data_IF_698422031278
#
_entry.id   IF_698422031278
#
_cell.length_a   1.000
_cell.length_b   1.000
_cell.length_c   1.000
_cell.angle_alpha   90.00
_cell.angle_beta   90.00
_cell.angle_gamma   90.00
#
_symmetry.space_group_name_H-M   'P 1'
#
loop_
_entity.id
_entity.type
_entity.pdbx_description
1 polymer ?
#
# COMPACT_ATOMS: atom_id res chain seq x y z
N UNK A 1 -11.54 -18.19 -4.21
CA UNK A 1 -10.66 -16.92 -4.52
C UNK A 1 -9.47 -16.96 -3.47
N UNK A 2 -8.50 -15.86 -3.34
CA UNK A 2 -7.55 -15.98 -1.98
C UNK A 2 -8.70 -14.73 -1.17
N UNK A 3 -8.10 -15.26 0.27
CA UNK A 3 -9.03 -13.88 1.53
C UNK A 3 -8.00 -12.65 1.13
N UNK A 4 -8.62 -11.73 1.12
CA UNK A 4 -8.31 -10.40 0.89
C UNK A 4 -7.56 -9.71 2.20
N UNK A 5 -7.55 -10.55 3.21
CA UNK A 5 -6.59 -9.83 4.07
C UNK A 5 -4.90 -10.64 4.25
N UNK A 6 -5.74 -12.20 4.22
CA UNK A 6 -4.55 -12.99 4.43
C UNK A 6 -3.60 -13.26 2.81
N UNK A 7 -3.79 -12.25 1.72
CA UNK A 7 -3.57 -12.81 0.29
C UNK A 7 -2.30 -13.44 -0.06
N UNK A 8 -1.83 -12.99 0.45
CA UNK A 8 -0.10 -12.77 0.55
C UNK A 8 0.33 -14.56 1.03
N UNK A 9 0.02 -14.75 2.19
CA UNK A 9 0.27 -16.45 3.12
C UNK A 9 -0.88 -17.07 2.31
N UNK A 10 -1.79 -16.98 1.43
CA UNK A 10 -2.55 -18.10 0.65
C UNK A 10 -1.78 -18.41 -0.22
N UNK A 11 -1.23 -17.45 -1.25
CA UNK A 11 -0.10 -17.57 -2.35
C UNK A 11 1.24 -18.27 -2.08
N UNK A 12 1.73 -17.69 -0.71
CA UNK A 12 2.66 -18.30 -0.39
C UNK A 12 2.65 -19.93 -0.11
N UNK A 13 1.23 -20.35 0.59
CA UNK A 13 1.04 -21.79 1.19
C UNK A 13 1.23 -22.26 -0.03
N UNK A 14 0.53 -21.96 -1.16
CA UNK A 14 0.03 -22.55 -2.21
C UNK A 14 1.47 -22.76 -3.22
N UNK A 15 2.42 -22.00 -3.23
CA UNK A 15 3.89 -22.28 -3.83
C UNK A 15 4.94 -23.75 -2.63
N UNK A 16 4.36 -23.20 -1.58
CA UNK A 16 4.93 -24.57 -0.46
C UNK A 16 4.52 -25.44 -0.47
N UNK A 17 3.33 -26.11 -1.07
CA UNK A 17 2.71 -26.91 -1.80
C UNK A 17 3.70 -27.90 -2.43
N UNK A 18 3.65 -26.74 -3.50
CA UNK A 18 4.97 -26.88 -4.59
C UNK A 18 6.17 -27.65 -4.28
N UNK A 19 6.61 -26.77 -3.89
CA UNK A 19 7.85 -27.14 -3.24
C UNK A 19 7.79 -28.58 -1.96
N UNK A 20 6.86 -29.07 -1.09
CA UNK A 20 7.09 -30.31 -0.27
C UNK A 20 6.75 -31.41 -1.40
N UNK A 21 6.03 -31.60 -2.91
CA UNK A 21 6.00 -32.11 -3.54
C UNK A 21 7.29 -32.42 -4.24
N UNK A 22 8.33 -31.55 -4.84
CA UNK A 22 9.89 -31.74 -5.21
C UNK A 22 10.73 -32.29 -4.23
N UNK A 23 10.23 -31.99 -2.22
CA UNK A 23 11.16 -32.43 -1.51
C UNK A 23 10.98 -33.92 -1.41
N UNK A 24 9.24 -34.35 -1.73
CA UNK A 24 9.02 -35.19 -2.13
C UNK A 24 9.57 -36.78 -2.46
N UNK A 25 10.41 -36.01 -3.93
CA UNK A 25 10.22 -36.84 -4.95
C UNK A 25 9.33 -36.77 -5.93
N UNK A 26 8.39 -36.59 -5.90
CA UNK A 26 6.93 -36.82 -6.38
C UNK A 26 6.91 -35.42 -8.01
N UNK A 27 7.54 -34.62 -7.94
CA UNK A 27 7.56 -33.52 -8.87
C UNK A 27 9.09 -32.65 -9.56
N UNK A 28 9.44 -32.68 -10.38
CA UNK A 28 10.84 -31.73 -10.80
C UNK A 28 10.24 -30.51 -10.64
N UNK A 29 10.84 -29.50 -10.24
CA UNK A 29 10.57 -27.95 -10.01
C UNK A 29 10.24 -27.26 -11.00
N UNK A 30 10.12 -28.06 -12.46
CA UNK A 30 9.69 -26.99 -14.03
C UNK A 30 8.13 -27.73 -13.81
N UNK A 31 8.16 -28.87 -13.53
CA UNK A 31 6.34 -29.37 -13.55
C UNK A 31 5.81 -28.45 -12.25
N UNK A 32 6.53 -28.44 -11.02
CA UNK A 32 5.65 -27.20 -10.15
C UNK A 32 5.69 -25.45 -10.90
N UNK A 33 6.07 -25.18 -11.93
CA UNK A 33 6.10 -23.58 -12.36
C UNK A 33 4.86 -24.10 -13.22
N UNK A 34 4.74 -25.14 -13.75
CA UNK A 34 3.62 -25.53 -15.49
C UNK A 34 2.59 -25.77 -13.93
N UNK A 35 2.53 -26.76 -13.15
CA UNK A 35 1.48 -26.54 -12.41
C UNK A 35 0.69 -25.49 -12.12
N UNK A 36 1.69 -24.67 -11.63
CA UNK A 36 0.85 -23.47 -10.80
C UNK A 36 0.61 -22.44 -12.30
N UNK A 37 1.50 -22.60 -13.10
CA UNK A 37 0.65 -21.66 -14.46
C UNK A 37 -0.64 -22.14 -14.64
N UNK A 38 -0.75 -23.17 -14.72
CA UNK A 38 -1.79 -24.10 -15.23
C UNK A 38 -3.39 -23.64 -14.40
N UNK A 39 -3.09 -23.68 -12.86
CA UNK A 39 -3.95 -23.63 -12.03
C UNK A 39 -4.38 -22.23 -11.79
N UNK A 40 -3.34 -21.17 -12.07
CA UNK A 40 -3.70 -19.75 -12.00
C UNK A 40 -4.41 -19.34 -13.34
N UNK A 41 -4.40 -20.02 -14.79
CA UNK A 41 -5.12 -20.10 -15.46
C UNK A 41 -6.58 -20.46 -15.38
N UNK A 42 -6.29 -22.48 -14.79
CA UNK A 42 -7.61 -22.26 -14.41
C UNK A 42 -9.06 -22.00 -13.80
N UNK A 43 -8.12 -20.91 -12.55
CA UNK A 43 -8.74 -20.25 -11.53
C UNK A 43 -9.55 -18.47 -12.21
N UNK A 44 -8.31 -18.04 -12.76
CA UNK A 44 -9.17 -16.98 -13.76
C UNK A 44 -10.19 -17.51 -14.59
N UNK A 45 -10.44 -18.67 -15.48
CA UNK A 45 -11.27 -18.91 -16.18
C UNK A 45 -12.27 -19.19 -15.03
N UNK A 46 -12.24 -20.11 -14.35
CA UNK A 46 -13.81 -20.48 -13.25
C UNK A 46 -14.43 -19.08 -12.84
N UNK A 47 -13.55 -18.04 -12.12
CA UNK A 47 -13.63 -16.92 -11.50
C UNK A 47 -14.34 -15.83 -12.87
N UNK A 48 -14.06 -16.01 -13.85
CA UNK A 48 -14.63 -15.03 -14.61
C UNK A 48 -15.70 -15.47 -15.17
N UNK A 49 -15.91 -17.16 -15.35
CA UNK A 49 -17.53 -17.86 -15.78
C UNK A 49 -18.24 -17.76 -14.90
N UNK A 50 -17.71 -17.87 -13.72
CA UNK A 50 -18.95 -17.76 -12.24
C UNK A 50 -18.80 -16.47 -11.43
N UNK A 51 -18.79 -15.75 -11.95
CA UNK A 51 -18.45 -14.37 -10.91
C UNK A 51 -19.26 -14.34 -10.33
N UNK A 52 -20.57 -14.13 -10.43
CA UNK A 52 -21.78 -13.82 -9.42
C UNK A 52 -21.50 -15.33 -8.07
N UNK A 53 -21.21 -16.41 -7.98
CA UNK A 53 -21.10 -17.72 -7.13
C UNK A 53 -19.74 -17.18 -6.45
N UNK A 54 -18.70 -16.95 -7.25
CA UNK A 54 -16.82 -16.54 -6.10
C UNK A 54 -17.35 -15.42 -5.58
N UNK A 55 -18.43 -14.10 -5.83
CA UNK A 55 -18.27 -13.05 -5.01
C UNK A 55 -19.29 -13.56 -3.87
N UNK A 56 -20.57 -14.58 -4.22
CA UNK A 56 -21.35 -15.09 -2.92
C UNK A 56 -20.57 -15.65 -2.23
N UNK A 57 -19.72 -16.90 -2.75
CA UNK A 57 -18.85 -17.60 -2.10
C UNK A 57 -17.77 -16.77 -0.83
N UNK A 58 -17.36 -15.83 -1.40
CA UNK A 58 -16.23 -14.69 -0.99
C UNK A 58 -17.07 -14.06 0.06
N UNK A 59 -18.39 -13.89 0.20
CA UNK A 59 -19.21 -12.59 1.35
C UNK A 59 -19.67 -13.84 2.33
N UNK A 60 -19.85 -15.11 2.11
CA UNK A 60 -19.88 -16.31 2.61
C UNK A 60 -19.03 -16.79 3.61
N UNK A 61 -18.02 -16.93 3.02
CA UNK A 61 -16.81 -17.50 3.98
C UNK A 61 -16.29 -16.09 4.67
N UNK A 62 -16.23 -15.08 4.34
CA UNK A 62 -15.90 -13.75 4.99
C UNK A 62 -16.98 -13.54 6.21
N UNK A 63 -17.91 -14.28 6.14
CA UNK A 63 -19.29 -14.37 7.36
C UNK A 63 -18.72 -15.43 8.22
N UNK A 64 -18.78 -16.69 7.77
CA UNK A 64 -18.11 -17.42 9.04
C UNK A 64 -17.14 -17.85 9.34
N UNK A 65 -15.91 -16.92 8.79
CA UNK A 65 -14.36 -16.85 9.70
C UNK A 65 -15.30 -15.57 11.05
N UNK A 66 -15.70 -14.59 10.51
CA UNK A 66 -16.12 -13.57 11.47
C UNK A 66 -16.84 -14.57 12.84
N UNK A 67 -17.30 -15.00 12.25
CA UNK A 67 -18.42 -15.93 13.10
C UNK A 67 -17.66 -16.56 14.40
N UNK A 68 -16.83 -17.09 13.29
CA UNK A 68 -15.47 -18.41 14.08
C UNK A 68 -14.79 -17.41 14.55
N UNK A 69 -14.28 -16.25 14.48
CA UNK A 69 -12.96 -15.61 15.10
C UNK A 69 -14.00 -14.59 16.38
N UNK A 70 -15.20 -14.33 16.43
CA UNK A 70 -15.59 -13.38 16.96
C UNK A 70 -15.66 -12.42 16.61
N UNK A 71 -15.13 -11.90 15.52
CA UNK A 71 -14.80 -10.74 14.64
C UNK A 71 -15.84 -10.01 14.23
N UNK A 72 -16.01 -9.01 13.37
CA UNK A 72 -16.83 -7.71 12.60
C UNK A 72 -16.10 -7.29 11.40
N UNK A 73 -17.05 -6.99 10.44
CA UNK A 73 -16.67 -5.97 8.89
C UNK A 73 -15.29 -4.89 9.67
N UNK A 74 -14.75 -4.32 11.03
CA UNK A 74 -14.06 -3.56 10.93
C UNK A 74 -13.14 -3.96 11.59
N UNK A 75 -13.12 -5.48 12.54
CA UNK A 75 -11.89 -5.91 13.83
C UNK A 75 -11.59 -7.28 12.48
N UNK A 76 -12.54 -7.95 11.54
CA UNK A 76 -11.61 -9.17 11.10
C UNK A 76 -10.04 -8.66 10.89
N UNK A 77 -10.00 -7.71 9.62
CA UNK A 77 -8.65 -7.52 9.08
C UNK A 77 -7.51 -7.56 10.30
N UNK A 78 -7.71 -6.83 11.07
CA UNK A 78 -7.04 -6.61 12.62
C UNK A 78 -7.16 -8.04 13.16
N UNK A 79 -8.00 -8.98 13.30
CA UNK A 79 -7.48 -10.19 13.54
C UNK A 79 -6.98 -11.12 12.54
N UNK A 80 -7.42 -10.89 11.46
CA UNK A 80 -6.56 -12.06 10.66
C UNK A 80 -4.98 -12.21 10.30
N UNK A 81 -4.90 -10.48 11.01
CA UNK A 81 -3.11 -10.47 10.85
C UNK A 81 -2.45 -9.99 11.94
N UNK A 82 -3.01 -10.65 13.07
CA UNK A 82 -2.39 -10.46 14.66
C UNK A 82 -1.32 -11.86 14.90
N UNK A 83 -1.48 -12.47 14.05
CA UNK A 83 -0.18 -13.46 14.17
C UNK A 83 1.02 -12.81 13.86
N UNK A 84 2.16 -13.86 15.25
CA UNK A 84 3.36 -13.17 14.95
C UNK A 84 4.19 -14.59 14.57
N UNK A 85 5.57 -14.32 14.47
CA UNK A 85 6.76 -14.89 13.98
C UNK A 85 6.48 -16.42 15.14
N UNK A 86 6.10 -16.13 16.02
CA UNK A 86 5.55 -17.24 17.04
C UNK A 86 4.30 -18.39 17.07
N UNK A 87 3.57 -17.55 16.62
CA UNK A 87 2.12 -18.40 16.07
C UNK A 87 1.51 -18.43 14.60
N UNK A 88 2.12 -17.92 13.66
CA UNK A 88 2.25 -17.74 12.24
C UNK A 88 3.37 -17.46 11.46
N UNK A 89 3.62 -18.68 10.67
CA UNK A 89 5.10 -18.63 10.04
C UNK A 89 5.58 -17.87 8.63
N UNK A 90 3.92 -17.04 8.58
CA UNK A 90 3.98 -16.05 7.41
C UNK A 90 4.08 -14.76 7.61
N UNK A 91 3.63 -14.91 9.26
CA UNK A 91 3.53 -12.85 9.82
C UNK A 91 4.84 -12.40 9.47
N UNK A 92 5.85 -12.75 9.64
CA UNK A 92 7.35 -12.30 9.04
C UNK A 92 7.25 -11.57 7.36
N UNK A 93 7.12 -10.49 7.19
CA UNK A 93 6.54 -10.30 5.68
C UNK A 93 7.77 -10.10 4.73
N UNK A 94 8.65 -9.53 5.15
CA UNK A 94 10.00 -10.00 5.01
C UNK A 94 10.63 -11.60 4.25
N UNK A 95 10.58 -12.21 5.42
CA UNK A 95 10.73 -13.71 4.99
C UNK A 95 10.07 -14.49 4.54
N UNK A 96 8.71 -13.91 4.24
CA UNK A 96 7.57 -14.73 3.71
C UNK A 96 7.96 -14.14 1.85
N UNK A 97 8.15 -12.91 1.77
CA UNK A 97 8.19 -11.87 0.57
C UNK A 97 9.94 -13.28 -0.56
N UNK A 98 11.07 -13.43 0.71
CA UNK A 98 11.81 -13.76 0.22
C UNK A 98 11.76 -15.31 -0.37
N UNK A 99 11.07 -16.06 0.72
CA UNK A 99 10.58 -17.41 0.79
C UNK A 99 9.85 -17.52 -0.71
N UNK A 100 8.65 -16.66 -1.31
CA UNK A 100 7.80 -16.39 -2.11
C UNK A 100 8.87 -16.66 -3.47
N UNK A 101 9.68 -15.13 -3.33
CA UNK A 101 10.61 -15.38 -4.86
C UNK A 101 11.32 -16.25 -5.16
N UNK A 102 11.77 -16.81 -3.91
CA UNK A 102 12.81 -18.39 -4.46
C UNK A 102 12.01 -19.29 -4.40
N UNK A 103 10.62 -19.43 -4.25
CA UNK A 103 9.60 -20.94 -4.81
C UNK A 103 9.00 -20.60 -6.09
N UNK A 104 9.44 -19.33 -6.27
CA UNK A 104 8.90 -18.85 -8.60
C UNK A 104 9.57 -19.95 -9.09
N UNK A 105 11.07 -19.34 -8.62
CA UNK A 105 12.15 -19.87 -9.63
C UNK A 105 12.62 -20.89 -9.38
N UNK A 106 12.66 -21.81 -7.92
CA UNK A 106 12.92 -22.46 -7.17
C UNK A 106 14.38 -22.82 -7.49
N UNK A 107 14.97 -21.89 -7.50
CA UNK A 107 16.59 -21.33 -7.51
C UNK A 107 17.47 -21.41 -8.94
N UNK A 108 16.72 -21.21 -9.80
CA UNK A 108 16.78 -21.34 -11.27
C UNK A 108 17.02 -20.11 -11.47
N UNK A 109 18.28 -19.32 -12.21
CA UNK A 109 18.73 -18.26 -12.93
C UNK A 109 17.90 -18.17 -14.42
N UNK A 110 18.09 -16.79 -15.01
CA UNK A 110 17.69 -16.97 -16.41
C UNK A 110 18.39 -17.51 -17.19
N UNK A 111 17.78 -17.98 -17.97
CA UNK A 111 18.40 -18.54 -19.13
C UNK A 111 18.56 -18.25 -20.62
N UNK A 112 17.97 -16.80 -20.73
CA UNK A 112 17.38 -16.03 -22.14
C UNK A 112 17.26 -14.21 -21.19
N UNK A 113 17.21 -13.38 -22.37
CA UNK A 113 17.02 -12.64 -22.16
C UNK A 113 16.24 -11.97 -20.83
N UNK A 114 16.33 -10.90 -20.02
CA UNK A 114 14.92 -10.55 -19.39
C UNK A 114 14.28 -8.77 -19.46
N UNK A 115 14.78 -8.63 -20.47
CA UNK A 115 14.20 -7.47 -21.13
C UNK A 115 12.81 -7.86 -21.61
N UNK A 116 11.96 -8.53 -21.84
CA UNK A 116 10.83 -8.74 -22.93
C UNK A 116 9.81 -7.98 -21.89
N UNK A 117 9.33 -7.58 -23.06
CA UNK A 117 7.95 -6.81 -21.49
C UNK A 117 6.94 -7.36 -21.14
N UNK A 118 6.51 -6.69 -20.33
CA UNK A 118 4.96 -7.47 -19.54
C UNK A 118 3.98 -7.84 -20.12
N UNK A 119 3.77 -9.29 -20.12
CA UNK A 119 2.57 -9.90 -20.73
C UNK A 119 1.79 -10.64 -20.02
N UNK A 120 -0.12 -9.52 -19.16
CA UNK A 120 -0.87 -10.43 -18.22
C UNK A 120 -1.66 -10.82 -19.48
N UNK A 121 -2.04 -12.09 -19.27
CA UNK A 121 -2.95 -13.09 -19.90
C UNK A 121 -4.89 -12.68 -19.55
N UNK A 122 -5.31 -12.15 -20.37
CA UNK A 122 -6.42 -11.69 -20.49
C UNK A 122 -7.66 -12.30 -19.58
N UNK A 123 -8.34 -11.76 -18.26
CA UNK A 123 -9.18 -12.21 -17.38
C UNK A 123 -8.14 -12.09 -16.38
N UNK A 124 -6.78 -12.47 -16.57
CA UNK A 124 -5.90 -12.48 -14.89
C UNK A 124 -6.29 -11.26 -13.74
N UNK A 125 -7.02 -10.02 -14.55
CA UNK A 125 -6.95 -9.12 -13.40
C UNK A 125 -8.00 -9.47 -12.40
N UNK A 126 -9.03 -10.85 -12.81
CA UNK A 126 -9.84 -11.22 -11.85
C UNK A 126 -9.39 -11.92 -10.46
N UNK A 127 -8.29 -12.49 -10.67
CA UNK A 127 -7.28 -12.66 -9.32
C UNK A 127 -6.93 -11.78 -8.09
N UNK A 128 -7.09 -10.77 -8.68
CA UNK A 128 -7.17 -9.52 -7.70
C UNK A 128 -7.82 -9.03 -7.36
N UNK A 129 -9.47 -9.31 -8.16
CA UNK A 129 -10.57 -8.40 -7.66
C UNK A 129 -10.47 -8.45 -5.86
N UNK A 130 -10.49 -9.63 -5.38
CA UNK A 130 -11.34 -9.33 -3.71
C UNK A 130 -10.07 -8.53 -2.70
N UNK A 131 -8.73 -8.18 -3.42
CA UNK A 131 -7.59 -7.68 -2.66
C UNK A 131 -7.70 -6.31 -3.12
N UNK A 132 -8.45 -6.06 -4.34
CA UNK A 132 -8.70 -4.58 -5.12
C UNK A 132 -9.87 -4.19 -5.31
N UNK A 133 -10.82 -4.16 -4.63
CA UNK A 133 -12.13 -4.13 -4.75
C UNK A 133 -12.47 -2.64 -5.23
N UNK A 134 -11.66 -2.06 -4.85
CA UNK A 134 -11.47 -0.25 -5.07
C UNK A 134 -10.95 0.02 -6.71
N UNK A 135 -10.51 -0.67 -6.85
CA UNK A 135 -9.70 -0.60 -8.26
C UNK A 135 -10.34 -1.64 -9.45
N UNK A 136 -10.66 -0.47 -10.78
CA UNK A 136 -11.04 -0.85 -12.02
C UNK A 136 -10.28 -2.67 -12.61
N UNK A 137 -11.09 -3.02 -13.31
CA UNK A 137 -10.45 -4.36 -13.90
C UNK A 137 -9.39 -3.91 -14.83
N UNK A 138 -9.44 -2.81 -15.39
CA UNK A 138 -7.87 -2.44 -16.39
C UNK A 138 -6.47 -1.98 -15.02
N UNK A 139 -7.02 -1.14 -14.26
CA UNK A 139 -6.20 -1.15 -12.93
C UNK A 139 -5.65 -2.39 -12.27
N UNK A 140 -6.02 -3.10 -11.82
CA UNK A 140 -5.75 -4.58 -11.88
C UNK A 140 -4.77 -5.31 -12.67
N UNK A 141 -4.99 -5.12 -13.80
CA UNK A 141 -4.53 -5.71 -14.84
C UNK A 141 -2.87 -4.79 -14.64
N UNK A 142 -3.19 -3.62 -14.76
CA UNK A 142 -1.89 -2.29 -14.56
C UNK A 142 -1.08 -3.10 -13.74
N UNK A 143 -1.70 -3.41 -12.17
CA UNK A 143 -0.85 -3.93 -11.22
C UNK A 143 -0.24 -5.25 -11.40
N UNK A 144 -0.64 -6.31 -12.34
CA UNK A 144 -0.31 -7.30 -12.21
C UNK A 144 0.84 -6.80 -13.87
N UNK A 145 0.86 -6.30 -14.61
CA UNK A 145 1.45 -5.92 -15.92
C UNK A 145 3.12 -4.89 -14.99
N UNK A 146 3.10 -4.52 -13.56
CA UNK A 146 4.19 -3.61 -13.27
C UNK A 146 4.65 -4.15 -11.89
N UNK A 147 4.29 -5.59 -11.79
CA UNK A 147 5.00 -6.35 -10.04
C UNK A 147 5.24 -8.11 -10.92
N UNK A 148 4.99 -8.11 -12.25
CA UNK A 148 5.91 -9.08 -13.17
C UNK A 148 7.13 -9.67 -12.98
N UNK A 149 7.39 -10.38 -13.16
CA UNK A 149 8.94 -10.75 -12.84
C UNK A 149 9.34 -10.76 -13.82
N UNK A 150 10.92 -10.93 -14.25
CA UNK A 150 11.58 -10.38 -15.17
C UNK A 150 11.35 -12.08 -16.32
N UNK A 151 11.42 -11.33 -17.64
CA UNK A 151 11.56 -12.58 -18.54
C UNK A 151 12.85 -13.47 -18.17
N UNK A 152 13.04 -14.67 -19.00
CA UNK A 152 13.98 -15.12 -19.40
C UNK A 152 14.25 -16.60 -18.29
N UNK A 153 13.67 -16.96 -17.38
CA UNK A 153 13.44 -17.55 -16.38
C UNK A 153 12.78 -19.37 -16.69
N UNK A 154 13.21 -20.59 -16.56
CA UNK A 154 12.82 -21.51 -17.21
C UNK A 154 11.37 -21.84 -17.61
N UNK A 155 10.41 -21.69 -18.39
CA UNK A 155 8.78 -22.01 -18.49
C UNK A 155 8.31 -20.82 -18.39
N UNK A 156 9.19 -19.55 -18.08
CA UNK A 156 8.71 -18.67 -17.17
C UNK A 156 7.80 -17.74 -18.84
N UNK A 157 8.56 -17.86 -19.88
CA UNK A 157 8.37 -17.18 -21.01
C UNK A 157 6.83 -17.72 -21.77
N UNK A 158 6.00 -17.78 -20.98
CA UNK A 158 5.13 -18.39 -21.61
C UNK A 158 4.01 -17.56 -22.76
N UNK A 159 3.34 -18.12 -23.80
CA UNK A 159 3.18 -17.25 -25.04
C UNK A 159 1.68 -16.51 -24.21
N UNK A 160 0.91 -16.87 -23.42
CA UNK A 160 -0.25 -16.46 -22.26
C UNK A 160 0.28 -15.28 -21.50
N UNK A 161 1.48 -15.42 -21.07
CA UNK A 161 1.57 -14.66 -20.24
C UNK A 161 1.76 -15.09 -18.31
N UNK A 162 1.37 -16.57 -18.09
CA UNK A 162 0.87 -16.89 -16.69
C UNK A 162 1.99 -17.22 -15.60
N UNK A 163 3.25 -17.11 -16.22
CA UNK A 163 4.28 -17.70 -15.53
C UNK A 163 5.22 -16.84 -15.53
N UNK A 164 4.99 -15.23 -15.16
CA UNK A 164 5.71 -14.26 -14.84
C UNK A 164 4.88 -13.67 -13.60
N UNK A 165 3.64 -13.92 -13.82
CA UNK A 165 2.42 -13.36 -13.11
C UNK A 165 2.94 -13.71 -11.55
N UNK A 166 3.55 -12.20 -10.88
CA UNK A 166 3.80 -12.27 -9.27
C UNK A 166 2.60 -11.56 -8.34
N UNK A 167 1.57 -12.68 -8.01
CA UNK A 167 0.47 -12.44 -7.41
C UNK A 167 1.00 -11.93 -5.95
N UNK A 168 2.24 -12.25 -5.28
CA UNK A 168 2.28 -11.72 -3.88
C UNK A 168 2.93 -10.20 -3.85
N UNK A 169 4.19 -9.66 -4.98
CA UNK A 169 4.48 -8.26 -5.15
C UNK A 169 3.04 -7.38 -5.79
N UNK A 170 2.17 -8.09 -6.70
CA UNK A 170 0.96 -7.53 -6.73
C UNK A 170 -0.54 -6.99 -6.12
N UNK A 171 -0.05 -7.91 -4.72
CA UNK A 171 -0.67 -7.58 -3.68
C UNK A 171 -0.51 -6.80 -2.75
N UNK A 172 0.86 -6.35 -2.82
CA UNK A 172 1.11 -4.52 -2.33
C UNK A 172 1.14 -3.50 -3.19
N UNK A 173 0.21 -3.65 -4.28
CA UNK A 173 -0.29 -2.45 -5.18
C UNK A 173 0.50 -2.56 -6.26
N UNK A 174 0.50 -1.38 -6.74
CA UNK A 174 1.47 -1.20 -7.92
C UNK A 174 3.01 -1.28 -7.74
N UNK A 175 3.54 -1.88 -9.20
CA UNK A 175 5.37 -1.37 -9.01
C UNK A 175 5.22 -0.36 -10.02
N UNK A 176 4.98 -0.17 -10.73
CA UNK A 176 5.05 1.35 -11.55
C UNK A 176 3.79 2.33 -11.65
N UNK A 177 3.42 3.61 -12.12
CA UNK A 177 2.85 4.24 -12.19
C UNK A 177 3.05 4.99 -13.84
N UNK A 178 3.18 3.85 -15.29
CA UNK A 178 3.51 4.00 -16.29
C UNK A 178 2.47 5.01 -17.10
N UNK A 179 1.29 5.67 -16.19
CA UNK A 179 0.34 6.56 -17.00
C UNK A 179 -0.12 7.18 -15.59
N UNK A 180 -0.99 7.96 -15.15
CA UNK A 180 -1.91 8.51 -14.48
C UNK A 180 -2.48 7.75 -14.08
N UNK A 181 -2.53 7.43 -12.38
CA UNK A 181 -3.91 6.79 -11.91
C UNK A 181 -4.58 7.14 -10.91
N UNK A 182 -5.63 7.36 -11.40
CA UNK A 182 -6.61 7.70 -9.92
C UNK A 182 -7.35 6.34 -9.00
N UNK A 183 -7.52 6.83 -7.69
CA UNK A 183 -7.67 5.66 -7.06
C UNK A 183 -9.11 6.37 -6.12
N UNK A 184 -10.43 5.59 -6.40
CA UNK A 184 -11.26 5.98 -5.74
C UNK A 184 -11.04 5.05 -4.39
N UNK A 185 -11.46 5.62 -3.21
CA UNK A 185 -11.92 4.42 -2.11
C UNK A 185 -13.17 4.71 -1.38
N UNK A 186 -13.81 4.14 -0.57
CA UNK A 186 -14.92 4.56 -0.12
C UNK A 186 -15.15 3.71 1.51
N UNK A 187 -14.96 5.23 2.04
CA UNK A 187 -14.67 4.16 4.05
C UNK A 187 -16.20 3.41 4.07
N UNK A 188 -17.49 4.20 3.77
CA UNK A 188 -18.79 3.17 3.81
C UNK A 188 -18.84 1.83 3.91
N UNK A 189 -18.11 1.91 2.68
CA UNK A 189 -18.13 -0.14 2.23
C UNK A 189 -17.34 -0.76 3.35
N UNK A 190 -16.17 -0.28 4.27
CA UNK A 190 -15.48 -1.13 5.28
C UNK A 190 -14.91 -1.82 4.41
N UNK A 191 -14.06 -2.75 5.23
CA UNK A 191 -12.55 -3.35 4.59
C UNK A 191 -11.31 -3.20 3.66
N UNK A 192 -11.24 -3.25 3.28
CA UNK A 192 -10.33 -2.83 1.95
C UNK A 192 -10.93 -1.57 1.17
N UNK A 193 -11.97 -1.08 0.92
CA UNK A 193 -12.61 -0.18 0.36
C UNK A 193 -12.73 0.85 1.13
N UNK A 194 -12.30 0.78 2.85
CA UNK A 194 -12.24 1.85 3.10
C UNK A 194 -10.90 1.87 3.80
N UNK A 195 -9.91 1.08 3.95
CA UNK A 195 -8.27 1.06 3.99
C UNK A 195 -7.30 0.09 3.48
N UNK A 196 -6.61 0.95 2.85
CA UNK A 196 -5.87 -0.16 2.44
C UNK A 196 -4.18 0.28 2.74
N UNK A 197 -2.70 -0.56 2.19
CA UNK A 197 -1.57 -0.25 2.27
C UNK A 197 -1.23 -0.91 1.56
N UNK A 198 -0.45 -0.46 0.25
CA UNK A 198 0.87 -0.14 -1.10
C UNK A 198 2.08 -0.43 0.06
N UNK A 199 3.02 -1.36 -0.10
CA UNK A 199 3.76 -1.69 0.05
C UNK A 199 5.07 -1.42 -1.14
N UNK A 200 4.87 -1.63 -1.93
CA UNK A 200 5.60 -1.90 -3.25
C UNK A 200 6.39 -0.66 -3.54
N UNK A 201 7.72 -0.73 -4.22
CA UNK A 201 8.54 0.23 -4.37
C UNK A 201 8.01 0.97 -5.79
N UNK A 202 6.90 2.03 -5.54
CA UNK A 202 6.28 2.21 -6.90
C UNK A 202 7.21 3.60 -7.50
N UNK A 203 7.53 2.83 -9.02
CA UNK A 203 7.97 3.91 -10.41
C UNK A 203 7.31 4.54 -10.96
N UNK A 204 7.80 4.94 -11.52
CA UNK A 204 7.37 5.63 -13.04
C UNK A 204 6.92 7.24 -13.29
N UNK A 205 6.35 7.71 -14.19
CA UNK A 205 6.30 9.19 -14.47
C UNK A 205 4.76 9.59 -14.34
N UNK A 206 4.17 8.06 -13.99
CA UNK A 206 2.65 9.04 -13.82
C UNK A 206 2.33 9.09 -12.76
N UNK A 207 0.86 10.17 -12.27
CA UNK A 207 0.60 11.18 -11.11
C UNK A 207 -0.44 9.74 -10.20
N UNK A 208 -0.12 10.08 -8.91
CA UNK A 208 -1.60 9.19 -8.29
C UNK A 208 -2.31 10.18 -7.99
N UNK A 209 -3.89 10.09 -8.00
CA UNK A 209 -5.00 11.14 -7.54
C UNK A 209 -5.74 10.05 -6.61
N UNK A 210 -5.62 10.36 -5.48
CA UNK A 210 -6.19 9.93 -4.03
C UNK A 210 -8.16 10.83 -4.30
N UNK A 211 -9.52 10.23 -4.43
CA UNK A 211 -10.48 10.82 -4.23
C UNK A 211 -11.50 9.29 -3.65
N UNK A 212 -12.36 10.18 -3.36
CA UNK A 212 -13.55 9.48 -2.25
C UNK A 212 -13.51 9.73 -0.64
N UNK A 213 -13.38 8.61 0.08
CA UNK A 213 -13.53 9.00 1.34
C UNK A 213 -12.42 8.10 2.46
N UNK A 214 -12.16 6.91 1.41
CA UNK A 214 -11.25 5.84 2.30
C UNK A 214 -9.71 6.25 2.69
N UNK A 215 -8.67 5.52 2.81
CA UNK A 215 -7.61 5.75 3.31
C UNK A 215 -6.37 4.88 2.62
N UNK A 216 -5.62 5.87 1.51
CA UNK A 216 -5.01 4.56 1.48
C UNK A 216 -3.32 4.69 1.93
N UNK A 217 -2.74 3.97 2.65
CA UNK A 217 -1.07 4.09 2.75
C UNK A 217 -0.04 3.89 1.90
N UNK A 218 0.52 4.55 1.62
CA UNK A 218 1.64 4.29 0.64
C UNK A 218 3.16 4.49 1.45
N UNK A 219 3.37 2.79 1.69
CA UNK A 219 4.45 2.05 2.66
C UNK A 219 5.89 2.02 1.94
N UNK A 220 5.93 1.85 0.90
CA UNK A 220 7.37 1.48 -0.50
C UNK A 220 8.21 2.58 -0.24
N UNK A 221 9.17 2.51 -0.57
CA UNK A 221 10.26 3.76 -0.92
C UNK A 221 9.99 4.14 -2.17
N UNK A 222 9.19 5.01 -2.64
CA UNK A 222 8.31 5.44 -3.78
C UNK A 222 9.31 6.17 -4.83
N UNK A 223 9.38 5.96 -6.11
CA UNK A 223 10.23 6.82 -6.73
C UNK A 223 9.52 7.55 -7.70
N UNK A 224 7.87 7.10 -7.83
CA UNK A 224 7.39 8.14 -9.13
C UNK A 224 7.85 9.81 -9.09
N UNK A 225 7.39 10.09 -10.35
CA UNK A 225 7.63 11.59 -10.97
C UNK A 225 6.96 12.13 -10.95
N UNK A 226 5.50 11.83 -11.43
CA UNK A 226 4.48 12.50 -11.52
C UNK A 226 3.73 13.27 -10.95
N UNK A 227 4.14 12.63 -9.35
CA UNK A 227 3.49 13.86 -8.21
C UNK A 227 2.23 13.63 -7.53
N UNK A 228 1.44 13.96 -7.14
CA UNK A 228 0.37 13.23 -5.78
C UNK A 228 -0.82 14.34 -5.72
N UNK A 229 -1.54 13.72 -6.04
CA UNK A 229 -3.04 15.18 -5.84
C UNK A 229 -3.67 13.87 -5.07
N UNK A 230 -4.17 15.12 -3.95
CA UNK A 230 -5.53 14.16 -3.00
C UNK A 230 -6.50 14.87 -2.89
N UNK A 231 -7.52 14.35 -3.99
CA UNK A 231 -9.17 15.28 -3.86
C UNK A 231 -10.01 14.74 -2.98
N UNK A 232 -9.74 14.12 -2.37
CA UNK A 232 -11.04 13.35 -1.54
C UNK A 232 -9.99 12.09 -0.41
N UNK A 233 -10.72 12.35 0.85
CA UNK A 233 -10.18 10.70 1.53
C UNK A 233 -8.91 10.57 2.33
N UNK A 234 -7.85 10.03 2.76
CA UNK A 234 -6.66 10.36 3.18
C UNK A 234 -5.05 9.51 3.01
N UNK A 235 -4.65 10.20 2.00
CA UNK A 235 -3.49 9.41 1.48
C UNK A 235 -2.55 9.58 2.60
N UNK A 236 -2.09 8.60 3.28
CA UNK A 236 -0.96 8.31 4.44
C UNK A 236 0.55 7.79 3.80
N UNK A 237 1.24 8.74 4.44
CA UNK A 237 2.81 8.34 4.70
C UNK A 237 3.31 7.27 5.32
N UNK A 238 3.52 5.88 4.99
CA UNK A 238 3.70 5.07 5.97
C UNK A 238 5.60 4.74 5.78
N UNK A 239 6.46 5.43 5.08
CA UNK A 239 7.98 5.47 4.90
C UNK A 239 8.16 6.95 3.92
N UNK A 240 9.59 7.21 4.90
CA UNK A 240 10.71 8.25 4.46
C UNK A 240 9.97 8.85 2.70
N UNK A 241 9.88 8.34 1.74
CA UNK A 241 9.84 8.22 0.64
C UNK A 241 8.57 7.83 0.11
N UNK A 242 7.53 7.62 0.75
CA UNK A 242 6.33 7.71 0.54
C UNK A 242 5.25 8.30 -0.81
N UNK A 243 5.53 9.34 -0.41
CA UNK A 243 5.23 10.52 -1.91
C UNK A 243 6.01 10.66 -2.98
N UNK A 244 6.88 9.50 -3.21
CA UNK A 244 7.82 9.64 -4.53
C UNK A 244 8.88 11.15 -4.26
N UNK A 245 8.81 11.39 -5.95
CA UNK A 245 9.92 12.58 -6.13
C UNK A 245 9.39 13.95 -6.91
N UNK A 246 7.73 13.67 -7.55
CA UNK A 246 7.00 14.72 -7.49
C UNK A 246 6.14 15.62 -6.69
N UNK A 247 5.44 16.72 -7.01
CA UNK A 247 4.86 17.84 -5.98
C UNK A 247 3.53 16.97 -4.94
N UNK A 248 3.57 17.33 -3.98
CA UNK A 248 2.25 17.08 -3.48
C UNK A 248 0.86 17.98 -3.14
N UNK A 249 0.09 17.76 -3.94
CA UNK A 249 -1.09 18.83 -3.91
C UNK A 249 -2.20 17.94 -2.97
N UNK A 250 -2.69 18.75 -2.11
CA UNK A 250 -3.93 18.83 -1.36
C UNK A 250 -4.96 19.35 -1.55
N UNK A 251 -5.87 19.07 -2.55
CA UNK A 251 -7.06 19.59 -2.46
C UNK A 251 -8.33 19.71 -1.34
N UNK A 252 -9.61 20.41 -1.64
CA UNK A 252 -10.35 20.79 -0.77
C UNK A 252 -10.86 18.95 -0.33
N UNK A 253 -11.77 18.94 0.47
CA UNK A 253 -11.78 17.68 0.85
C UNK A 253 -10.68 16.57 1.01
N UNK A 254 -9.53 16.90 0.72
CA UNK A 254 -8.44 16.13 0.99
C UNK A 254 -7.82 16.24 2.21
N UNK A 255 -7.46 15.01 2.87
CA UNK A 255 -5.80 14.46 3.82
C UNK A 255 -4.75 13.84 3.80
N UNK A 256 -3.99 14.70 4.10
CA UNK A 256 -2.47 14.05 4.63
C UNK A 256 -2.17 13.50 5.59
N UNK A 257 -1.95 12.23 5.67
CA UNK A 257 -1.36 12.06 7.06
C UNK A 257 0.63 11.29 7.31
N UNK A 258 0.81 11.52 7.75
CA UNK A 258 2.16 11.67 8.25
C UNK A 258 2.76 10.36 9.09
N UNK A 259 2.60 9.20 9.01
CA UNK A 259 2.08 7.98 9.98
C UNK A 259 3.99 7.37 9.96
N UNK A 260 4.63 7.54 9.25
CA UNK A 260 6.03 6.87 9.69
C UNK A 260 7.09 7.33 10.23
N UNK A 261 7.43 6.40 10.40
CA UNK A 261 8.67 6.16 11.59
C UNK A 261 9.60 6.92 11.67
N UNK A 262 9.83 7.86 10.30
CA UNK A 262 11.27 9.07 10.24
C UNK A 262 10.52 9.82 9.52
N UNK A 263 11.56 11.18 9.66
CA UNK A 263 10.02 12.33 8.65
C UNK A 263 10.30 12.19 7.47
N UNK A 264 9.12 12.26 6.84
CA UNK A 264 8.68 11.94 5.20
C UNK A 264 9.09 13.31 4.59
N UNK A 265 10.00 12.85 3.22
CA UNK A 265 10.53 14.14 2.60
C UNK A 265 10.01 14.00 1.18
N UNK A 266 9.12 15.45 0.81
CA UNK A 266 8.80 16.03 -0.33
C UNK A 266 9.90 16.91 -0.80
N UNK A 267 11.14 16.19 -1.75
CA UNK A 267 12.14 17.51 -2.21
C UNK A 267 11.46 18.60 -2.90
N UNK A 268 10.09 18.55 -3.82
CA UNK A 268 9.82 19.12 -4.16
C UNK A 268 8.92 20.06 -3.85
N UNK A 269 7.33 20.35 -4.40
CA UNK A 269 6.35 21.44 -3.58
C UNK A 269 5.53 20.76 -2.81
N UNK A 270 4.95 21.07 -1.40
CA UNK A 270 3.93 20.63 -0.89
C UNK A 270 3.06 22.04 -0.76
N UNK A 271 1.41 21.73 -1.64
CA UNK A 271 0.57 22.36 -1.64
C UNK A 271 -0.52 22.22 -0.97
N UNK A 272 -1.31 22.77 -0.15
CA UNK A 272 -2.67 22.41 0.43
C UNK A 272 -3.57 23.73 0.72
N UNK A 273 -4.71 23.45 0.26
CA UNK A 273 -6.25 24.57 0.03
C UNK A 273 -6.80 24.30 1.55
N UNK A 274 -7.71 25.19 1.47
CA UNK A 274 -8.34 25.18 2.96
C UNK A 274 -9.56 23.75 2.90
N UNK A 275 -9.73 23.56 3.84
CA UNK A 275 -10.82 22.41 3.81
C UNK A 275 -10.22 21.41 3.69
N UNK A 276 -8.84 20.94 4.01
CA UNK A 276 -7.83 20.03 3.79
C UNK A 276 -7.34 19.46 5.84
N UNK A 277 -6.90 18.63 5.73
CA UNK A 277 -5.76 18.14 6.99
C UNK A 277 -5.06 17.94 6.37
N UNK A 278 -3.77 18.36 7.14
CA UNK A 278 -2.24 17.39 7.63
C UNK A 278 -2.54 17.23 8.37
N UNK A 279 -2.33 15.40 8.86
CA UNK A 279 -1.72 15.00 10.20
C UNK A 279 -0.86 14.52 10.18
N UNK A 280 -0.05 14.76 11.38
CA UNK A 280 1.27 14.21 12.31
C UNK A 280 1.50 13.54 13.33
N UNK A 281 1.48 11.97 12.62
CA UNK A 281 1.85 11.20 14.22
C UNK A 281 3.19 11.26 14.93
N UNK A 282 3.53 12.31 15.45
CA UNK A 282 4.95 12.63 16.11
C UNK A 282 5.16 11.18 17.46
N UNK A 283 6.37 11.00 16.92
CA UNK A 283 7.05 9.46 17.67
C UNK A 283 8.06 9.99 18.66
N UNK A 284 8.37 11.62 19.37
CA UNK A 284 9.26 11.92 19.39
C UNK A 284 10.74 11.99 19.18
N UNK A 285 10.88 10.90 18.35
CA UNK A 285 12.14 10.29 17.45
C UNK A 285 12.64 10.66 16.37
N UNK A 286 11.79 11.76 15.67
CA UNK A 286 11.83 12.03 14.61
C UNK A 286 10.59 11.50 13.34
N UNK A 287 10.19 10.57 13.63
CA UNK A 287 8.89 9.88 13.04
C UNK A 287 7.66 11.41 12.76
N UNK A 288 6.32 10.89 12.18
CA UNK A 288 5.55 11.60 11.93
C UNK A 288 5.76 13.31 11.23
N UNK A 289 7.30 13.30 11.16
CA UNK A 289 7.56 14.53 10.58
C UNK A 289 7.60 15.05 9.26
N UNK A 290 7.33 16.07 8.59
CA UNK A 290 7.33 16.54 7.23
C UNK A 290 8.66 17.30 7.13
N UNK A 291 9.22 17.47 6.02
CA UNK A 291 10.47 17.78 5.06
C UNK A 291 9.94 18.31 3.59
N UNK A 292 10.20 19.95 3.94
CA UNK A 292 9.70 20.21 2.12
C UNK A 292 10.71 21.06 1.88
N UNK A 293 11.60 20.21 0.47
CA UNK A 293 12.78 20.59 0.27
C UNK A 293 12.61 22.34 -0.75
N UNK A 294 11.20 21.92 -1.45
CA UNK A 294 10.95 22.91 -2.07
C UNK A 294 9.89 24.07 -1.15
N UNK A 295 8.71 24.77 -1.73
CA UNK A 295 7.94 25.67 -1.59
C UNK A 295 7.21 24.73 -0.60
N UNK A 296 6.92 25.60 0.62
CA UNK A 296 5.59 24.97 1.49
C UNK A 296 4.59 26.43 1.26
N UNK A 297 3.55 25.91 0.52
CA UNK A 297 1.92 27.07 0.32
C UNK A 297 1.18 26.44 1.14
N UNK A 298 0.27 26.43 2.19
CA UNK A 298 -0.70 26.62 2.69
C UNK A 298 -1.83 27.69 2.98
N UNK A 299 -3.05 27.51 1.95
CA UNK A 299 -3.96 28.13 1.91
C UNK A 299 -4.66 28.47 2.73
N UNK A 300 -5.08 27.49 4.03
CA UNK A 300 -5.90 27.25 4.76
C UNK A 300 -5.55 25.80 5.38
N UNK A 301 -7.20 25.08 5.98
CA UNK A 301 -7.18 23.73 6.49
C UNK A 301 -6.63 23.93 8.07
N UNK A 302 -6.49 22.28 8.10
CA UNK A 302 -6.16 22.18 9.51
C UNK A 302 -4.92 21.10 9.56
N UNK A 303 -3.64 21.76 11.08
CA UNK A 303 -2.52 21.19 10.86
C UNK A 303 -3.16 20.16 12.21
N UNK A 304 -3.02 18.95 11.93
CA UNK A 304 -3.49 18.48 13.73
C UNK A 304 -2.25 17.33 13.98
N UNK A 305 -2.52 17.10 14.91
CA UNK A 305 -0.82 16.37 15.44
C UNK A 305 -1.30 15.86 16.56
N UNK A 306 -0.69 14.42 16.34
CA UNK A 306 -1.19 13.35 17.19
C UNK A 306 0.00 12.75 17.96
N UNK A 307 0.29 12.68 19.16
CA UNK A 307 1.14 11.91 19.61
C UNK A 307 0.85 10.26 19.63
N UNK A 308 2.53 9.62 19.53
CA UNK A 308 2.06 8.09 19.07
C UNK A 308 3.15 7.64 19.94
N UNK A 309 3.49 5.74 19.59
CA UNK A 309 4.51 5.10 20.36
C UNK A 309 4.62 5.37 21.71
N UNK A 310 4.04 5.86 22.58
CA UNK A 310 4.11 6.21 24.03
C UNK A 310 5.07 7.43 23.96
N UNK A 311 4.43 8.53 22.77
CA UNK A 311 5.60 9.93 22.98
C UNK A 311 4.35 10.51 23.89
N UNK A 312 4.83 11.46 25.35
CA UNK A 312 4.08 12.40 26.34
C UNK A 312 5.22 13.19 26.56
N UNK A 313 4.70 14.33 25.47
CA UNK A 313 5.01 15.66 26.03
C UNK A 313 4.78 16.83 26.64
N UNK A 314 4.86 17.40 27.16
CA UNK A 314 4.50 18.74 28.53
C UNK A 314 4.32 20.20 28.16
N UNK A 315 3.47 20.08 28.70
CA UNK A 315 3.42 21.87 28.74
C UNK A 315 4.22 22.94 28.80
N UNK A 316 4.63 23.54 27.85
CA UNK A 316 5.99 24.38 28.24
C UNK A 316 6.63 23.78 26.54
N UNK A 317 6.85 22.33 26.40
CA UNK A 317 7.56 22.02 25.19
C UNK A 317 7.43 22.61 23.68
N UNK A 318 7.99 22.59 23.47
CA UNK A 318 8.23 23.13 21.94
C UNK A 318 8.16 22.13 20.64
N UNK A 319 7.56 21.19 19.95
CA UNK A 319 7.23 20.49 19.14
C UNK A 319 7.59 20.76 17.81
N UNK A 320 8.45 20.58 16.85
CA UNK A 320 8.92 20.88 15.55
C UNK A 320 8.08 19.78 14.72
N UNK A 321 7.06 20.36 13.73
CA UNK A 321 6.45 19.93 13.05
C UNK A 321 6.61 19.33 11.76
N UNK A 322 7.28 20.75 11.02
CA UNK A 322 7.80 20.87 9.17
C UNK A 322 8.71 21.46 9.03
N UNK A 323 9.57 21.04 8.85
CA UNK A 323 11.23 21.85 8.21
C UNK A 323 10.34 21.83 6.78
N UNK A 324 11.15 23.41 6.51
CA UNK A 324 10.88 23.76 5.14
C UNK A 324 10.37 24.84 5.22
N UNK A 325 10.38 25.88 3.56
CA UNK A 325 10.45 27.24 3.66
C UNK A 325 8.69 27.90 4.22
N UNK A 326 8.69 27.88 5.33
CA UNK A 326 7.61 27.97 5.81
C UNK A 326 6.58 29.35 6.23
N UNK A 327 7.72 30.56 5.72
CA UNK A 327 7.65 31.55 6.28
C UNK A 327 6.27 32.87 5.78
N UNK A 328 5.75 31.71 4.75
CA UNK A 328 4.56 32.09 4.39
C UNK A 328 3.17 30.95 4.89
N UNK A 329 3.53 30.00 5.40
CA UNK A 329 2.61 29.00 5.34
C UNK A 329 1.45 29.40 6.15
N UNK A 330 -0.08 29.35 6.96
CA UNK A 330 -0.52 29.53 7.70
C UNK A 330 -1.55 28.27 8.00
N UNK A 331 -1.90 27.80 8.60
CA UNK A 331 -3.31 26.89 8.60
C UNK A 331 -3.98 27.44 9.29
N UNK A 332 -5.72 27.68 8.85
CA UNK A 332 -6.63 27.66 9.80
C UNK A 332 -7.00 27.82 10.86
N UNK A 333 -6.96 26.25 11.42
CA UNK A 333 -6.89 25.37 12.58
C UNK A 333 -5.66 24.78 12.66
N UNK A 334 -5.03 24.68 14.26
CA UNK A 334 -3.95 23.68 14.54
C UNK A 334 -4.52 23.12 15.63
N UNK A 335 -4.88 21.76 15.97
CA UNK A 335 -4.58 20.93 16.86
C UNK A 335 -3.74 20.12 17.50
N UNK A 336 -4.02 19.64 18.74
CA UNK A 336 -2.75 19.11 19.42
C UNK A 336 -3.56 17.89 20.29
N UNK A 337 -3.38 16.48 19.92
CA UNK A 337 -4.54 15.69 20.52
C UNK A 337 -3.90 16.15 22.41
N UNK A 338 -4.70 16.66 23.07
CA UNK A 338 -4.25 16.32 24.72
C UNK A 338 -3.71 17.67 25.26
N UNK A 339 -3.59 18.95 24.28
CA UNK A 339 -3.00 20.09 24.53
C UNK A 339 -3.53 21.54 24.00
N UNK A 340 -3.94 22.48 24.81
CA UNK A 340 -3.58 23.49 23.86
C UNK A 340 -2.39 24.07 23.42
N UNK A 341 -2.20 24.20 21.96
CA UNK A 341 -1.40 24.95 21.42
C UNK A 341 -1.29 25.95 20.93
N UNK A 342 0.18 26.88 20.54
CA UNK A 342 0.32 27.83 19.54
C UNK A 342 1.04 27.62 18.56
N UNK A 343 0.67 27.89 17.27
CA UNK A 343 1.83 27.73 16.41
C UNK A 343 2.63 28.44 16.38
N UNK A 344 4.25 28.22 15.72
CA UNK A 344 4.85 28.69 15.98
C UNK A 344 5.57 28.94 13.95
N UNK A 345 5.74 29.80 13.66
CA UNK A 345 5.76 29.86 12.13
C UNK A 345 7.08 30.67 11.85
N UNK A 346 8.29 29.88 11.21
CA UNK A 346 9.43 30.95 10.85
C UNK A 346 9.78 30.03 9.45
N UNK A 347 10.91 31.39 9.20
CA UNK A 347 11.30 30.42 7.67
C UNK A 347 11.36 29.80 7.38
N UNK A 348 12.33 28.78 8.42
CA UNK A 348 12.78 27.18 8.59
C UNK A 348 11.74 26.62 8.44
N UNK A 349 10.40 26.90 8.76
CA UNK A 349 9.52 25.32 9.44
C UNK A 349 8.67 25.82 10.52
N UNK A 350 7.16 24.91 11.22
CA UNK A 350 5.91 25.18 11.83
C UNK A 350 6.67 24.30 12.96
N UNK A 351 6.25 24.88 14.02
CA UNK A 351 6.30 24.04 15.25
C UNK A 351 5.41 24.23 15.97
N UNK A 352 4.97 24.04 17.27
CA UNK A 352 4.19 24.27 17.82
C UNK A 352 4.45 24.36 19.18
N UNK A 353 4.24 25.10 20.48
CA UNK A 353 4.44 25.22 21.82
C UNK A 353 2.95 24.83 22.42
N UNK A 354 3.66 23.94 23.36
CA UNK A 354 2.85 23.28 24.02
C UNK A 354 2.07 23.98 25.27
N UNK A 355 1.10 24.22 25.79
CA UNK A 355 0.35 25.00 27.02
C UNK A 355 -0.75 24.39 27.93
N UNK A 356 -0.63 24.19 29.38
CA UNK A 356 -2.27 23.39 29.60
C UNK A 356 -3.04 23.41 28.79
N UNK A 357 -3.91 22.06 28.97
CA UNK A 357 -5.62 22.10 28.53
C UNK A 357 -6.47 23.09 28.54
#
# INVERSE_FOLDING_TARGET
MARSERFQEMVSRGLELGENRILAGMHSPLDVIGGRMLALAVSAANLNTYASDAQAAYVQAHQALQQLSGTNGASFAAFARSGTAATDRFADYTANKAAFMRRMTFGFGPIASTDAPPLVPKGAEILLQTRFPYLSADQRRVVLKTTEMPSGYPVMDDAEGWGRLNLFAAADGYGAFNGNVIVSMDASQGGLNAADVWRNDIAGAGKLTLQGTGTLTLSGNNRYTGGTQVSGGTLAAGSANAFGSGDVYVGSGGSVRIAAGAPVTISTRYTQLDNTTLELDIDGNGGGRLRVGGTLSVAGGTLHVKFVNGYAPKAGDTIALIDGAAGSAKFSTVTVDGFKATPVYTGTGVSVRLSAA
#
